data_IF_279191881926
#
_entry.id   IF_279191881926
#
_cell.length_a   1.000
_cell.length_b   1.000
_cell.length_c   1.000
_cell.angle_alpha   90.00
_cell.angle_beta   90.00
_cell.angle_gamma   90.00
#
_symmetry.space_group_name_H-M   'P 1'
#
loop_
_entity.id
_entity.type
_entity.pdbx_description
1 polymer ?
#
# COMPACT_ATOMS: atom_id res chain seq x y z
N UNK A 1 -15.27 -49.57 12.50
CA UNK A 1 -14.91 -48.73 13.37
C UNK A 1 -13.78 -47.44 13.58
N UNK A 2 -14.48 -46.26 12.47
CA UNK A 2 -14.32 -44.86 12.35
C UNK A 2 -13.29 -44.19 13.30
N UNK A 3 -12.26 -44.42 12.93
CA UNK A 3 -11.54 -42.67 13.57
C UNK A 3 -10.47 -41.72 12.68
N UNK A 4 -10.83 -40.66 11.82
CA UNK A 4 -10.02 -40.02 11.35
C UNK A 4 -9.24 -38.92 12.45
N UNK A 5 -8.19 -39.09 11.48
CA UNK A 5 -7.20 -37.55 11.95
C UNK A 5 -6.03 -37.23 10.75
N UNK A 6 -7.04 -35.84 10.22
CA UNK A 6 -6.17 -34.92 9.80
C UNK A 6 -4.87 -34.80 9.53
N UNK A 7 -4.49 -34.61 7.79
CA UNK A 7 -3.47 -34.29 7.42
C UNK A 7 -3.96 -32.65 7.45
N UNK A 8 -2.58 -32.10 8.33
CA UNK A 8 -2.62 -30.38 8.37
C UNK A 8 -2.66 -29.88 6.77
N UNK A 9 -3.43 -29.55 6.09
CA UNK A 9 -3.34 -29.14 4.99
C UNK A 9 -2.17 -27.46 5.30
N UNK A 10 -1.31 -27.42 4.01
CA UNK A 10 -0.41 -26.76 4.33
C UNK A 10 -0.78 -24.97 4.64
N UNK A 11 -0.47 -24.18 5.71
CA UNK A 11 -0.84 -22.85 5.14
C UNK A 11 -0.52 -22.35 3.79
N UNK A 12 -1.48 -21.63 3.57
CA UNK A 12 -1.53 -21.36 2.32
C UNK A 12 -0.66 -19.86 2.59
N UNK A 13 0.17 -19.36 1.41
CA UNK A 13 0.59 -18.29 1.04
C UNK A 13 -0.05 -16.81 1.69
N UNK A 14 -1.25 -16.98 1.16
CA UNK A 14 -2.20 -15.92 1.74
C UNK A 14 -2.45 -15.64 3.37
N UNK A 15 -2.52 -17.34 3.63
CA UNK A 15 -2.33 -16.97 5.29
C UNK A 15 -1.05 -16.35 5.71
N UNK A 16 -0.21 -16.78 5.42
CA UNK A 16 1.29 -15.83 5.52
C UNK A 16 1.33 -14.66 5.39
N UNK A 17 0.60 -13.97 4.25
CA UNK A 17 1.08 -12.82 4.27
C UNK A 17 0.06 -11.96 5.02
N UNK A 18 -1.06 -12.55 5.68
CA UNK A 18 -2.52 -12.27 6.00
C UNK A 18 -1.22 -12.32 7.81
N UNK A 19 -0.77 -13.35 8.27
CA UNK A 19 -0.11 -13.28 9.54
C UNK A 19 0.96 -11.95 9.98
N UNK A 20 1.45 -11.55 8.54
CA UNK A 20 2.55 -10.61 8.52
C UNK A 20 1.87 -9.53 8.86
N UNK A 21 0.67 -9.55 8.60
CA UNK A 21 -0.36 -8.13 8.30
C UNK A 21 -0.85 -7.35 9.75
N UNK A 22 -0.27 -8.40 10.62
CA UNK A 22 -1.34 -8.74 12.09
C UNK A 22 -0.76 -8.00 13.42
N UNK A 23 0.93 -8.17 13.40
CA UNK A 23 1.45 -7.85 14.27
C UNK A 23 2.41 -5.83 14.11
N UNK A 24 1.38 -4.96 13.76
CA UNK A 24 1.54 -3.29 13.38
C UNK A 24 1.50 -3.24 14.41
N UNK A 25 2.40 -2.79 15.12
CA UNK A 25 2.74 -1.65 16.15
C UNK A 25 2.27 -0.52 15.32
N UNK A 26 1.28 0.07 15.26
CA UNK A 26 0.59 1.57 14.48
C UNK A 26 1.92 2.69 15.56
N UNK A 27 3.17 3.19 14.38
CA UNK A 27 3.98 3.84 15.35
C UNK A 27 3.29 5.17 15.45
N UNK A 28 3.40 5.80 16.83
CA UNK A 28 3.01 7.08 16.77
C UNK A 28 3.75 8.68 16.42
N UNK A 29 3.09 8.67 15.37
CA UNK A 29 3.75 10.16 14.35
C UNK A 29 3.14 11.10 15.24
N UNK A 30 4.19 12.11 15.74
CA UNK A 30 3.70 13.57 15.47
C UNK A 30 2.63 14.24 14.76
N UNK A 31 2.10 15.32 14.95
CA UNK A 31 0.94 16.15 14.13
C UNK A 31 2.41 16.60 12.63
N UNK A 32 3.27 17.07 12.77
CA UNK A 32 4.53 17.49 12.11
C UNK A 32 5.02 16.12 11.26
N UNK A 33 5.61 15.09 11.72
CA UNK A 33 5.66 13.98 11.27
C UNK A 33 4.34 13.20 10.24
N UNK A 34 3.58 13.88 10.79
CA UNK A 34 2.37 13.28 9.91
C UNK A 34 2.00 14.50 8.47
N UNK A 35 2.35 15.50 8.79
CA UNK A 35 1.95 16.84 7.87
C UNK A 35 3.54 16.27 6.60
N UNK A 36 4.23 15.92 7.26
CA UNK A 36 5.44 15.71 6.15
C UNK A 36 5.77 14.69 5.50
N UNK A 37 5.00 13.58 6.10
CA UNK A 37 4.87 12.09 5.07
C UNK A 37 3.51 12.36 4.28
N UNK A 38 2.27 13.51 4.48
CA UNK A 38 1.60 13.62 3.67
C UNK A 38 1.59 14.43 2.72
N UNK A 39 2.78 15.66 2.98
CA UNK A 39 3.17 16.72 1.94
C UNK A 39 3.94 16.26 0.82
N UNK A 40 4.99 15.41 1.44
CA UNK A 40 5.96 14.13 0.68
C UNK A 40 4.98 13.04 -0.57
N UNK A 41 3.67 12.13 0.11
CA UNK A 41 2.99 11.66 -0.82
C UNK A 41 2.22 12.56 -2.02
N UNK A 42 1.66 13.37 -1.42
CA UNK A 42 1.11 14.47 -2.36
C UNK A 42 2.26 15.28 -3.42
N UNK A 43 3.39 15.50 -3.06
CA UNK A 43 4.27 16.26 -4.30
C UNK A 43 4.98 14.73 -4.98
N UNK A 44 5.14 13.59 -4.87
CA UNK A 44 5.05 11.94 -5.02
C UNK A 44 4.09 12.35 -6.35
N UNK A 45 2.78 11.88 -5.83
CA UNK A 45 1.27 12.00 -6.85
C UNK A 45 1.89 13.21 -7.83
N UNK A 46 2.08 14.47 -7.73
CA UNK A 46 2.23 15.42 -8.65
C UNK A 46 3.61 14.95 -9.59
N UNK A 47 4.68 14.54 -9.27
CA UNK A 47 5.12 14.38 -9.75
C UNK A 47 5.56 12.57 -10.89
N UNK A 48 4.68 12.08 -10.49
CA UNK A 48 4.03 10.64 -11.28
C UNK A 48 3.38 11.34 -12.06
N UNK A 49 2.16 11.67 -11.69
CA UNK A 49 1.38 12.58 -12.86
C UNK A 49 1.99 13.35 -13.86
N UNK A 50 2.92 14.16 -13.61
CA UNK A 50 3.66 14.81 -14.20
C UNK A 50 3.85 13.92 -15.42
N UNK A 51 4.76 12.95 -15.21
CA UNK A 51 5.84 11.98 -15.98
C UNK A 51 5.20 11.29 -16.82
N UNK A 52 2.99 10.83 -16.16
CA UNK A 52 2.50 10.11 -16.83
C UNK A 52 2.39 10.93 -18.10
N UNK A 53 1.92 12.58 -17.89
CA UNK A 53 1.13 12.96 -18.63
C UNK A 53 2.03 13.36 -20.01
N UNK A 54 3.51 12.89 -19.57
CA UNK A 54 4.55 12.89 -20.71
C UNK A 54 4.71 11.79 -21.38
N UNK A 55 4.05 11.05 -20.82
CA UNK A 55 4.27 9.26 -21.57
C UNK A 55 5.72 8.63 -21.00
N UNK A 56 6.42 9.06 -19.56
CA UNK A 56 8.06 8.28 -19.52
C UNK A 56 6.92 7.26 -18.33
N UNK A 57 5.93 7.40 -17.79
CA UNK A 57 5.73 6.20 -16.64
C UNK A 57 4.00 5.58 -16.67
N UNK A 58 3.78 4.74 -16.57
CA UNK A 58 2.35 4.41 -15.94
C UNK A 58 2.14 4.38 -14.50
N UNK A 59 1.08 4.81 -13.65
CA UNK A 59 0.98 5.74 -12.53
C UNK A 59 0.06 4.51 -11.95
N UNK A 60 -0.50 3.30 -12.60
CA UNK A 60 -1.18 2.16 -12.31
C UNK A 60 0.06 0.97 -11.73
N UNK A 61 1.11 0.99 -12.94
CA UNK A 61 2.02 0.03 -13.12
C UNK A 61 3.11 0.50 -11.57
N UNK A 62 3.68 2.22 -11.26
CA UNK A 62 4.26 2.84 -10.61
C UNK A 62 3.37 2.39 -9.20
N UNK A 63 2.78 2.27 -9.02
CA UNK A 63 1.26 2.09 -7.44
C UNK A 63 1.58 0.92 -7.26
N UNK A 64 1.36 0.37 -8.47
CA UNK A 64 1.23 -1.40 -8.21
C UNK A 64 2.54 -1.54 -7.26
N UNK A 65 4.10 -1.62 -8.09
CA UNK A 65 5.00 -1.52 -7.80
C UNK A 65 5.63 -0.97 -6.56
N UNK A 66 5.10 0.00 -6.23
CA UNK A 66 5.22 0.72 -4.92
C UNK A 66 4.59 0.11 -3.41
N UNK A 67 3.41 -0.52 -3.92
CA UNK A 67 2.85 -1.23 -2.83
C UNK A 67 3.57 -2.60 -2.51
N UNK A 68 4.09 -3.40 -3.76
CA UNK A 68 4.76 -4.31 -3.72
C UNK A 68 6.20 -4.47 -2.53
N UNK A 69 6.90 -2.70 -3.10
CA UNK A 69 8.10 -2.67 -2.47
C UNK A 69 7.55 -2.24 -0.91
N UNK A 70 6.48 -1.31 -0.78
CA UNK A 70 6.05 -1.15 0.77
C UNK A 70 6.10 -2.90 2.02
N UNK A 71 6.15 -3.91 1.10
CA UNK A 71 5.85 -5.27 1.74
C UNK A 71 7.54 -5.72 1.94
N UNK A 72 8.47 -5.25 1.41
CA UNK A 72 9.87 -5.82 1.76
C UNK A 72 10.52 -4.64 2.63
N UNK A 73 10.05 -3.31 2.28
CA UNK A 73 10.84 -2.27 3.38
C UNK A 73 9.82 -2.84 4.55
N UNK A 74 8.80 -3.28 4.72
CA UNK A 74 8.11 -3.61 6.02
C UNK A 74 8.47 -4.76 6.96
N UNK A 75 9.20 -5.62 6.09
CA UNK A 75 10.26 -6.40 6.58
C UNK A 75 11.24 -6.33 7.75
N UNK A 76 11.83 -5.02 7.36
CA UNK A 76 12.55 -4.13 7.99
C UNK A 76 12.48 -2.89 9.28
N UNK A 77 11.59 -2.27 8.65
CA UNK A 77 10.91 -1.34 9.50
C UNK A 77 8.98 -1.04 9.17
N UNK A 78 8.58 -1.43 9.93
CA UNK A 78 6.87 -1.37 9.76
C UNK A 78 6.49 -0.09 9.90
N UNK A 79 7.21 1.28 10.38
CA UNK A 79 6.79 2.45 9.63
C UNK A 79 6.72 2.92 8.52
N UNK A 80 8.23 2.62 8.13
CA UNK A 80 8.70 2.88 6.58
C UNK A 80 7.71 2.09 5.40
N UNK A 81 7.52 1.08 5.75
CA UNK A 81 6.28 0.03 4.81
C UNK A 81 4.92 0.83 5.08
N UNK A 82 4.53 1.24 5.90
CA UNK A 82 3.19 1.76 6.24
C UNK A 82 3.09 2.90 5.55
N UNK A 83 4.24 3.71 5.35
CA UNK A 83 4.43 4.93 4.78
C UNK A 83 4.15 4.82 3.34
N UNK A 84 5.09 3.80 2.92
CA UNK A 84 5.49 3.44 1.28
C UNK A 84 3.69 3.20 0.76
N UNK A 85 2.89 2.01 1.73
CA UNK A 85 1.54 1.57 1.51
C UNK A 85 0.49 2.87 1.24
N UNK A 86 0.95 4.16 1.76
CA UNK A 86 -0.02 4.84 1.83
C UNK A 86 0.04 5.60 1.28
N UNK A 87 1.61 5.70 0.62
CA UNK A 87 1.43 6.83 -0.96
C UNK A 87 1.30 5.91 -1.84
N UNK A 88 1.71 4.59 -1.96
CA UNK A 88 1.17 3.87 -2.98
C UNK A 88 -0.50 4.06 -3.59
N UNK A 89 -1.49 3.73 -2.02
CA UNK A 89 -2.38 3.80 -2.34
C UNK A 89 -2.97 5.19 -3.05
N UNK A 90 -2.59 6.56 -2.44
CA UNK A 90 -3.31 7.71 -2.36
C UNK A 90 -2.52 8.10 -4.55
N UNK A 91 -1.39 7.23 -4.84
CA UNK A 91 -1.45 7.40 -6.17
C UNK A 91 -2.78 6.47 -7.06
N UNK A 92 -3.02 5.52 -6.32
CA UNK A 92 -4.08 4.65 -7.09
C UNK A 92 -5.64 5.64 -6.89
N UNK A 93 -5.76 6.56 -5.73
CA UNK A 93 -6.64 7.25 -5.80
C UNK A 93 -7.11 8.14 -7.08
N UNK A 94 -5.37 9.16 -7.29
CA UNK A 94 -5.44 9.80 -8.22
C UNK A 94 -6.31 9.60 -9.45
N UNK A 95 -5.58 8.35 -9.46
CA UNK A 95 -6.56 7.53 -11.25
C UNK A 95 -7.69 7.55 -11.19
N UNK A 96 -9.06 8.02 -10.18
CA UNK A 96 -9.92 7.63 -9.73
C UNK A 96 -10.77 9.16 -10.68
N UNK A 97 -10.02 10.56 -10.91
CA UNK A 97 -10.82 11.56 -11.35
C UNK A 97 -11.37 11.97 -10.63
N UNK A 98 -11.68 13.35 -10.67
CA UNK A 98 -13.24 13.74 -9.59
C UNK A 98 -14.18 12.61 -10.08
N UNK A 99 -14.86 12.22 -8.94
CA UNK A 99 -16.12 11.51 -9.15
C UNK A 99 -17.27 12.50 -10.05
N UNK A 100 -17.43 12.31 -11.12
CA UNK A 100 -18.67 12.95 -11.48
C UNK A 100 -19.84 12.86 -10.27
N UNK A 101 -20.41 14.43 -10.26
CA UNK A 101 -21.91 14.45 -9.65
C UNK A 101 -23.00 13.14 -10.52
N UNK A 102 -23.07 12.27 -9.88
CA UNK A 102 -24.53 11.28 -10.42
C UNK A 102 -25.32 12.28 -10.06
N UNK A 103 -26.00 12.48 -11.62
CA UNK A 103 -27.37 13.52 -11.77
C UNK A 103 -28.45 12.68 -11.10
N UNK A 104 -29.12 13.60 -10.77
CA UNK A 104 -30.58 12.93 -9.61
C UNK A 104 -31.28 11.66 -10.40
#
# INVERSE_FOLDING_TARGET
MEAMNKTKKPASLRSWIATLGLRRSQPKLSAVERALVGANGKALTMLVTALQARGHLEVEEFSNLLGIFSVVVGDDDDLEGAILAIWAATLKESLRGPTSPVDP
#
